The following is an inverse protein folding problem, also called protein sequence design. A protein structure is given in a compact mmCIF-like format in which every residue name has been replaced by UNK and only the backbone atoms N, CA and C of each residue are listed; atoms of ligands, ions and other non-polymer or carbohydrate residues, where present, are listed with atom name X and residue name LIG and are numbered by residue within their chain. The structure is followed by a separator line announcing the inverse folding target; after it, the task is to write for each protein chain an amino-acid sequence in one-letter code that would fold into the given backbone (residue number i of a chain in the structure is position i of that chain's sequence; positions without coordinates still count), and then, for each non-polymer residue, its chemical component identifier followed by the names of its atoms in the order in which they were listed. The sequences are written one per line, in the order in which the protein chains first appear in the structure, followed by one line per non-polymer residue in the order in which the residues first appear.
data_IF_034299739678
#
_entry.id   IF_034299739678
#
_cell.length_a   1.000
_cell.length_b   1.000
_cell.length_c   1.000
_cell.angle_alpha   90.00
_cell.angle_beta   90.00
_cell.angle_gamma   90.00
#
_symmetry.space_group_name_H-M   'P 1'
#
loop_
_entity.id
_entity.type
_entity.pdbx_description
1 polymer ?
#
# COMPACT_ATOMS: atom_id res chain seq x y z
N UNK A 1 -15.41 -3.14 -2.59
CA UNK A 1 -14.69 -1.94 -1.92
C UNK A 1 -13.73 -1.96 -2.98
N UNK A 2 -13.50 -0.49 -3.61
CA UNK A 2 -12.13 0.01 -4.40
C UNK A 2 -11.21 0.91 -3.73
N UNK A 3 -10.27 -0.54 -4.27
CA UNK A 3 -8.80 0.01 -3.34
C UNK A 3 -8.19 1.34 -4.81
N UNK A 4 -7.48 2.62 -4.56
CA UNK A 4 -6.76 3.05 -5.49
C UNK A 4 -5.20 2.34 -6.22
N UNK A 5 -5.22 2.79 -7.22
CA UNK A 5 -4.99 2.06 -8.05
C UNK A 5 -3.07 2.16 -7.99
N UNK A 6 -2.85 3.22 -7.98
CA UNK A 6 -1.54 2.83 -7.13
C UNK A 6 -1.16 2.55 -6.12
N UNK A 7 -1.85 2.57 -4.86
CA UNK A 7 -2.58 1.64 -3.58
C UNK A 7 -2.07 0.12 -3.58
N UNK A 8 -3.02 -0.25 -4.59
CA UNK A 8 -2.41 -1.61 -5.20
C UNK A 8 -1.14 -1.88 -5.86
N UNK A 9 -0.73 -1.17 -6.43
CA UNK A 9 0.29 -1.42 -7.15
C UNK A 9 1.72 -1.10 -6.50
N UNK A 10 1.79 -0.62 -5.30
CA UNK A 10 2.63 -1.02 -4.40
C UNK A 10 2.41 -1.82 -2.92
N UNK A 11 1.14 -1.77 -3.20
CA UNK A 11 1.42 -3.95 -2.60
C UNK A 11 1.82 -4.87 -3.11
N UNK A 12 1.39 -4.54 -4.09
CA UNK A 12 1.64 -5.82 -5.40
C UNK A 12 3.19 -6.58 -5.22
N UNK A 13 3.83 -4.90 -5.86
CA UNK A 13 5.10 -4.71 -5.46
C UNK A 13 6.25 -5.25 -4.43
N UNK A 14 5.50 -4.66 -3.22
CA UNK A 14 6.10 -5.28 -2.04
C UNK A 14 5.78 -6.53 -1.79
N UNK A 15 4.48 -7.38 -2.06
CA UNK A 15 3.99 -8.62 -1.86
C UNK A 15 5.08 -9.72 -3.14
N UNK A 16 5.12 -8.81 -3.91
CA UNK A 16 5.94 -9.80 -5.13
C UNK A 16 7.86 -10.00 -4.61
N UNK A 17 8.18 -9.05 -3.79
CA UNK A 17 9.20 -9.47 -3.45
C UNK A 17 8.97 -9.92 -1.80
N UNK A 18 8.28 -10.36 -1.39
CA UNK A 18 8.03 -11.44 0.01
C UNK A 18 7.92 -10.76 0.90
N UNK A 19 6.97 -9.51 0.93
CA UNK A 19 6.78 -8.36 1.94
C UNK A 19 5.29 -8.97 2.18
N UNK A 20 4.74 -8.51 3.71
CA UNK A 20 3.53 -8.21 3.71
C UNK A 20 3.07 -6.79 3.34
N UNK A 21 2.25 -6.15 3.38
CA UNK A 21 1.11 -4.63 2.91
C UNK A 21 -0.21 -4.86 3.02
N UNK A 22 -0.60 -3.74 4.16
CA UNK A 22 -2.09 -3.75 4.19
C UNK A 22 -2.27 -2.15 4.14
N UNK A 23 -3.40 -2.15 3.69
CA UNK A 23 -4.26 -0.23 3.46
C UNK A 23 -4.69 -0.78 4.93
N UNK A 24 -4.14 0.59 5.82
CA UNK A 24 -4.79 0.94 7.40
C UNK A 24 -5.31 2.00 7.26
N UNK A 25 -5.94 2.51 8.41
CA UNK A 25 -5.91 3.89 8.90
C UNK A 25 -7.26 4.30 8.45
N UNK A 26 -7.92 5.55 8.40
CA UNK A 26 -9.23 6.60 8.11
C UNK A 26 -9.39 5.77 6.72
N UNK A 27 -8.46 5.53 6.08
CA UNK A 27 -8.70 4.88 4.48
C UNK A 27 -9.57 3.74 4.49
N UNK A 28 -9.72 3.01 5.14
CA UNK A 28 -10.26 1.39 5.37
C UNK A 28 -11.71 2.15 5.93
N UNK A 29 -11.76 3.13 6.85
CA UNK A 29 -12.72 3.82 7.43
C UNK A 29 -13.71 3.72 6.17
N UNK A 30 -13.31 4.56 5.80
CA UNK A 30 -13.84 5.55 4.85
C UNK A 30 -14.40 5.07 3.30
N UNK A 31 -13.51 3.56 3.00
CA UNK A 31 -14.06 2.63 2.19
C UNK A 31 -15.33 1.85 2.71
N UNK A 32 -15.42 1.84 3.79
CA UNK A 32 -16.74 0.85 4.25
C UNK A 32 -18.00 1.76 4.61
N UNK A 33 -18.21 3.03 4.32
CA UNK A 33 -18.85 4.32 4.20
C UNK A 33 -19.02 4.56 3.30
N UNK A 34 -18.25 4.09 1.84
CA UNK A 34 -18.53 4.05 0.52
C UNK A 34 -17.75 5.48 0.00
N UNK A 35 -17.16 6.02 0.68
CA UNK A 35 -16.13 7.38 0.52
C UNK A 35 -15.28 6.95 0.08
N UNK A 36 -14.96 8.02 -0.77
CA UNK A 36 -13.24 7.76 -1.82
C UNK A 36 -12.50 8.36 -0.64
N UNK A 37 -11.11 7.81 -0.38
CA UNK A 37 -10.31 8.08 0.73
C UNK A 37 -9.15 9.76 0.31
N UNK A 38 -8.95 10.11 0.81
CA UNK A 38 -8.42 11.27 0.45
C UNK A 38 -6.55 10.67 0.25
N UNK A 39 -6.31 9.79 1.39
CA UNK A 39 -5.07 9.69 2.17
C UNK A 39 -5.14 8.02 1.96
N UNK A 40 -4.54 7.46 1.52
CA UNK A 40 -3.98 6.18 1.55
C UNK A 40 -2.77 5.42 2.43
N UNK A 41 -3.39 4.90 3.45
CA UNK A 41 -1.78 4.13 4.19
C UNK A 41 -1.92 2.82 4.39
N UNK A 42 -0.41 2.80 3.74
CA UNK A 42 0.06 1.06 3.60
C UNK A 42 1.25 0.82 4.82
N UNK A 43 0.30 0.05 5.40
CA UNK A 43 1.75 -0.91 6.33
C UNK A 43 1.96 -1.98 5.69
N UNK A 44 3.35 -2.19 6.11
CA UNK A 44 4.53 -3.37 5.91
C UNK A 44 5.34 -3.72 6.50
N UNK A 45 5.64 -5.16 6.73
CA UNK A 45 6.86 -5.51 7.47
C UNK A 45 8.63 -5.23 6.81
N UNK A 46 8.51 -5.20 5.80
CA UNK A 46 9.57 -4.06 5.18
C UNK A 46 10.20 -2.98 6.11
N UNK A 47 11.82 -3.27 5.93
CA UNK A 47 12.07 -1.78 6.81
C UNK A 47 12.44 -1.11 5.63
N UNK A 48 12.37 0.71 6.12
CA UNK A 48 12.74 1.24 5.43
C UNK A 48 13.79 1.32 4.32
N UNK A 49 15.04 0.76 4.85
CA UNK A 49 16.17 0.11 3.61
C UNK A 49 15.69 -0.85 2.86
N UNK A 50 15.03 -1.74 2.98
CA UNK A 50 13.99 -2.82 2.29
C UNK A 50 13.19 -1.89 1.23
N UNK A 51 12.15 -1.14 1.24
CA UNK A 51 11.42 -0.40 0.88
C UNK A 51 12.44 0.49 -0.66
N UNK A 52 13.41 1.10 0.22
CA UNK A 52 14.35 2.18 -0.61
C UNK A 52 14.94 1.57 -1.90
N UNK A 53 15.23 0.22 -1.67
CA UNK A 53 15.98 -0.78 -2.56
C UNK A 53 14.76 -1.38 -3.84
N UNK A 54 13.46 -1.91 -3.06
CA UNK A 54 12.46 -2.25 -3.84
C UNK A 54 12.21 -1.12 -5.38
N UNK A 55 12.25 0.25 -4.68
CA UNK A 55 11.76 1.10 -5.18
C UNK A 55 12.80 1.85 -6.03
N UNK A 56 14.13 1.78 -5.90
CA UNK A 56 14.74 2.12 -6.71
C UNK A 56 15.31 1.32 -7.88
N UNK A 57 14.61 -0.08 -7.85
CA UNK A 57 15.01 -0.94 -8.83
C UNK A 57 14.09 -0.93 -9.93
N UNK A 58 13.36 0.54 -10.15
CA UNK A 58 12.62 0.87 -11.51
C UNK A 58 11.19 0.45 -11.54
N UNK A 59 10.63 0.33 -10.56
CA UNK A 59 9.63 0.64 -10.10
C UNK A 59 8.36 1.90 -10.52
#
# INVERSE_FOLDING_TARGET
MKINANALKIIDILESRGYEAFVVGGCVRDLILGKIPKDWDITTNAMPEQMLAVFEEGV
#
